data_IF_742097724633
#
_entry.id   IF_742097724633
#
_cell.length_a   1.000
_cell.length_b   1.000
_cell.length_c   1.000
_cell.angle_alpha   90.00
_cell.angle_beta   90.00
_cell.angle_gamma   90.00
#
_symmetry.space_group_name_H-M   'P 1'
#
loop_
_entity.id
_entity.type
_entity.pdbx_description
1 polymer ?
#
# COMPACT_ATOMS: atom_id res chain seq x y z
N UNK A 1 -5.44 22.27 -11.15
CA UNK A 1 -6.91 20.76 -10.71
C UNK A 1 -6.05 20.14 -10.66
N UNK A 2 -6.23 19.63 -9.10
CA UNK A 2 -5.71 18.55 -8.74
C UNK A 2 -6.35 17.31 -9.53
N UNK A 3 -6.45 16.38 -10.09
CA UNK A 3 -6.73 15.58 -10.36
C UNK A 3 -7.17 14.17 -9.65
N UNK A 4 -7.48 14.40 -8.75
CA UNK A 4 -7.46 13.10 -7.49
C UNK A 4 -7.30 11.68 -8.04
N UNK A 5 -6.02 11.14 -7.56
CA UNK A 5 -5.46 9.67 -7.71
C UNK A 5 -7.30 8.72 -8.22
N UNK A 6 -7.75 8.88 -7.41
CA UNK A 6 -8.99 8.31 -7.65
C UNK A 6 -10.09 8.27 -9.19
N UNK A 7 -9.97 9.07 -9.64
CA UNK A 7 -10.44 9.38 -11.07
C UNK A 7 -9.33 8.57 -12.10
N UNK A 8 -8.42 8.24 -11.99
CA UNK A 8 -7.59 7.97 -12.65
C UNK A 8 -7.65 6.08 -13.35
N UNK A 9 -7.46 5.39 -14.05
CA UNK A 9 -7.24 3.98 -13.97
C UNK A 9 -6.46 3.49 -13.38
N UNK A 10 -6.47 2.48 -12.76
CA UNK A 10 -5.73 1.11 -12.54
C UNK A 10 -3.91 1.29 -12.93
N UNK A 11 -4.01 1.71 -14.10
CA UNK A 11 -2.54 1.29 -14.79
C UNK A 11 -1.98 2.77 -14.33
N UNK A 12 -2.59 4.02 -14.70
CA UNK A 12 -2.23 5.23 -14.28
C UNK A 12 -1.79 5.82 -12.54
N UNK A 13 -3.01 4.91 -11.80
CA UNK A 13 -2.73 4.35 -10.26
C UNK A 13 -1.03 3.73 -9.99
N UNK A 14 -1.20 2.83 -10.89
CA UNK A 14 0.72 2.02 -10.84
C UNK A 14 1.68 2.64 -11.31
N UNK A 15 1.43 3.38 -12.19
CA UNK A 15 2.96 4.21 -12.56
C UNK A 15 3.43 5.50 -11.86
N UNK A 16 1.93 5.79 -11.13
CA UNK A 16 2.22 7.37 -10.42
C UNK A 16 2.55 6.44 -8.98
N UNK A 17 2.49 5.56 -8.45
CA UNK A 17 2.80 5.05 -7.20
C UNK A 17 4.16 4.50 -7.09
N UNK A 18 4.68 3.66 -8.66
CA UNK A 18 5.70 3.07 -8.15
C UNK A 18 6.50 4.26 -8.64
N UNK A 19 6.61 5.30 -9.30
CA UNK A 19 7.10 6.83 -9.53
C UNK A 19 7.39 7.32 -7.91
N UNK A 20 5.87 7.20 -7.38
CA UNK A 20 6.54 8.13 -6.01
C UNK A 20 6.70 7.41 -5.13
N UNK A 21 6.98 5.90 -4.93
CA UNK A 21 7.34 5.37 -3.71
C UNK A 21 8.82 5.51 -4.31
N UNK A 22 9.14 4.80 -4.92
CA UNK A 22 10.76 5.11 -5.68
C UNK A 22 11.53 6.09 -5.51
N UNK A 23 10.84 7.93 -5.28
CA UNK A 23 11.63 8.42 -5.43
C UNK A 23 12.17 9.19 -3.97
N UNK A 24 13.64 9.78 -4.11
CA UNK A 24 14.50 9.95 -3.08
C UNK A 24 13.51 10.75 -1.74
N UNK A 25 12.46 11.45 -2.18
CA UNK A 25 11.38 12.54 -1.38
C UNK A 25 11.37 11.69 -0.37
N UNK A 26 10.11 10.60 -0.97
CA UNK A 26 9.70 9.54 -0.72
C UNK A 26 10.66 8.82 0.59
N UNK A 27 11.42 8.47 0.21
CA UNK A 27 12.39 7.05 0.79
C UNK A 27 12.89 8.01 2.35
N UNK A 28 13.22 9.16 1.74
CA UNK A 28 13.84 10.12 2.69
C UNK A 28 12.71 10.20 3.62
N UNK A 29 11.28 10.35 3.34
CA UNK A 29 10.65 10.91 4.26
C UNK A 29 10.67 12.38 4.57
N UNK A 30 10.78 13.63 3.45
CA UNK A 30 11.25 14.45 3.25
C UNK A 30 9.95 15.63 3.12
N UNK A 31 10.03 16.59 4.08
CA UNK A 31 8.58 17.28 4.18
C UNK A 31 8.05 16.88 5.07
N UNK A 32 7.74 16.43 5.83
CA UNK A 32 6.77 16.86 7.08
C UNK A 32 7.27 17.23 8.57
N UNK A 33 6.98 18.14 8.73
CA UNK A 33 7.28 19.05 9.67
C UNK A 33 6.77 18.57 11.37
N UNK A 34 8.46 17.51 11.51
CA UNK A 34 8.33 16.70 12.34
C UNK A 34 7.42 15.39 12.91
N UNK A 35 6.51 15.63 12.09
CA UNK A 35 5.32 14.25 11.96
C UNK A 35 5.90 12.89 11.48
N UNK A 36 5.33 11.78 11.92
CA UNK A 36 5.55 10.68 11.65
C UNK A 36 4.84 10.62 9.87
N UNK A 37 5.72 10.05 9.29
CA UNK A 37 5.01 9.79 7.80
C UNK A 37 4.07 8.62 7.98
N UNK A 38 2.45 9.08 7.26
CA UNK A 38 1.70 7.84 6.81
C UNK A 38 1.25 8.41 5.44
N UNK A 39 1.06 7.81 4.85
CA UNK A 39 0.31 7.92 3.35
C UNK A 39 -0.80 7.43 2.98
N UNK A 40 -1.52 7.40 2.63
CA UNK A 40 -3.58 6.97 2.43
C UNK A 40 -3.57 7.35 0.64
N UNK A 41 -3.87 5.89 -0.07
CA UNK A 41 -4.28 5.99 -0.93
C UNK A 41 -5.49 5.42 -1.07
N UNK A 42 -6.58 5.79 -1.18
CA UNK A 42 -8.09 6.03 -1.00
C UNK A 42 -8.26 5.40 -2.61
N UNK A 43 -9.43 4.49 -2.64
CA UNK A 43 -9.77 3.54 -3.64
C UNK A 43 -11.71 3.31 -3.50
N UNK A 44 -12.75 3.11 -4.19
CA UNK A 44 -13.44 2.20 -4.35
C UNK A 44 -13.76 1.10 -4.23
N UNK A 45 -14.51 0.57 -2.85
CA UNK A 45 -14.47 -0.78 -2.71
C UNK A 45 -14.84 -1.90 -4.11
N UNK A 46 -15.38 -1.24 -4.68
CA UNK A 46 -15.61 -2.25 -5.75
C UNK A 46 -13.93 -2.28 -7.16
N UNK A 47 -13.54 -1.79 -6.35
CA UNK A 47 -12.07 -2.54 -7.42
C UNK A 47 -11.07 -3.08 -6.47
N UNK A 48 -11.43 -3.72 -5.59
CA UNK A 48 -10.53 -3.90 -4.11
C UNK A 48 -9.92 -5.42 -4.58
N UNK A 49 -10.53 -5.57 -5.51
CA UNK A 49 -9.65 -7.35 -6.59
C UNK A 49 -8.34 -6.80 -7.22
N UNK A 50 -8.56 -5.38 -8.03
CA UNK A 50 -7.84 -5.03 -8.79
C UNK A 50 -6.61 -4.49 -8.24
N UNK A 51 -7.07 -3.53 -7.08
CA UNK A 51 -6.16 -3.19 -5.96
C UNK A 51 -5.14 -4.35 -5.13
N UNK A 52 -5.46 -5.18 -4.97
CA UNK A 52 -4.64 -6.25 -4.64
C UNK A 52 -3.61 -6.47 -5.33
N UNK A 53 -4.40 -7.15 -6.56
CA UNK A 53 -3.08 -7.37 -7.89
C UNK A 53 -2.42 -6.37 -8.13
N UNK A 54 -3.07 -5.40 -7.87
CA UNK A 54 -1.94 -4.09 -8.11
C UNK A 54 -0.52 -3.64 -7.53
N UNK A 55 -1.09 -4.08 -6.30
CA UNK A 55 -0.53 -3.78 -4.77
C UNK A 55 0.90 -4.82 -4.58
N UNK A 56 0.38 -6.24 -5.20
CA UNK A 56 1.01 -7.63 -5.52
C UNK A 56 2.16 -7.20 -6.65
N UNK A 57 2.02 -6.63 -7.81
CA UNK A 57 3.01 -6.15 -9.10
C UNK A 57 3.44 -4.95 -8.64
N UNK A 58 3.45 -4.43 -7.57
CA UNK A 58 3.97 -2.78 -7.40
C UNK A 58 5.14 -3.19 -5.85
N UNK A 59 4.97 -4.24 -5.40
CA UNK A 59 6.10 -4.54 -4.62
C UNK A 59 7.14 -5.11 -5.43
N UNK A 60 6.65 -6.08 -6.39
CA UNK A 60 7.51 -7.36 -7.11
C UNK A 60 8.73 -5.83 -8.02
N UNK A 61 7.98 -5.28 -8.75
CA UNK A 61 8.42 -4.07 -9.44
C UNK A 61 9.20 -3.08 -8.48
N UNK A 62 9.21 -2.77 -7.24
CA UNK A 62 10.10 -1.58 -6.04
C UNK A 62 11.11 -2.57 -5.87
N UNK A 63 10.67 -3.83 -5.41
CA UNK A 63 12.05 -4.94 -5.33
C UNK A 63 12.80 -5.29 -6.51
N UNK A 64 12.53 -5.17 -7.77
CA UNK A 64 13.48 -4.97 -8.75
C UNK A 64 14.25 -3.77 -9.07
N UNK A 65 13.81 -2.64 -8.44
CA UNK A 65 14.28 -1.34 -8.52
C UNK A 65 15.05 -1.37 -7.13
N UNK A 66 15.53 -1.96 -6.35
CA UNK A 66 16.49 -1.98 -5.04
C UNK A 66 15.48 -1.71 -3.78
N UNK A 67 14.02 -1.50 -3.77
CA UNK A 67 13.56 -0.87 -2.95
C UNK A 67 12.80 -2.51 -2.13
N UNK A 68 13.00 -2.30 -0.15
CA UNK A 68 12.59 -3.36 0.33
C UNK A 68 11.48 -2.78 1.14
N UNK A 69 9.98 -3.66 0.96
CA UNK A 69 9.38 -3.75 1.30
C UNK A 69 8.56 -4.36 2.00
N UNK A 70 8.26 -4.35 3.27
CA UNK A 70 7.51 -4.91 4.24
C UNK A 70 5.94 -4.81 4.06
N UNK A 71 5.34 -5.98 3.49
CA UNK A 71 3.87 -5.77 3.26
C UNK A 71 2.91 -6.51 4.34
N UNK A 72 2.07 -5.47 4.74
CA UNK A 72 1.05 -6.28 5.92
C UNK A 72 -0.33 -6.15 5.56
N UNK A 73 -1.06 -7.28 5.43
CA UNK A 73 -2.37 -7.03 5.42
C UNK A 73 -3.49 -7.12 6.84
N UNK A 74 -3.55 -6.08 7.25
CA UNK A 74 -4.36 -6.09 8.47
C UNK A 74 -5.32 -7.03 8.56
N UNK A 75 -6.33 -7.82 7.93
CA UNK A 75 -7.30 -8.87 8.09
C UNK A 75 -6.77 -9.96 8.22
N UNK A 76 -5.25 -10.42 7.29
CA UNK A 76 -4.75 -11.56 7.61
C UNK A 76 -3.75 -11.48 8.96
N UNK A 77 -3.57 -10.57 9.15
CA UNK A 77 -2.44 -10.49 10.62
C UNK A 77 -3.56 -10.35 11.78
N UNK A 78 -4.35 -9.89 11.68
CA UNK A 78 -5.90 -10.04 12.78
C UNK A 78 -6.05 -11.48 13.20
N UNK A 79 -6.93 -11.97 12.13
CA UNK A 79 -6.55 -13.41 11.56
C UNK A 79 -5.85 -14.40 12.54
N UNK A 80 -4.29 -14.20 12.10
CA UNK A 80 -3.08 -14.88 12.28
C UNK A 80 -2.92 -14.34 14.04
N UNK A 81 -3.18 -13.29 14.50
CA UNK A 81 -3.06 -12.94 15.85
C UNK A 81 -4.68 -14.01 17.01
N UNK A 82 -5.17 -14.10 16.06
CA UNK A 82 -6.75 -14.59 16.74
C UNK A 82 -6.37 -16.01 16.68
N UNK A 83 -6.01 -16.89 15.78
CA UNK A 83 -5.38 -18.45 15.74
C UNK A 83 -3.92 -18.22 16.77
N UNK A 84 -2.68 -17.56 16.62
CA UNK A 84 -1.82 -17.90 18.03
C UNK A 84 -2.37 -17.53 19.29
N UNK A 85 -3.16 -16.89 19.89
CA UNK A 85 -4.00 -16.58 21.17
C UNK A 85 -5.35 -17.34 21.66
N UNK A 86 -5.03 -18.93 19.95
CA UNK A 86 -6.20 -20.07 20.45
C UNK A 86 -8.02 -19.59 21.00
N UNK A 87 -8.17 -18.08 20.33
CA UNK A 87 -9.52 -17.56 20.41
C UNK A 87 -10.17 -17.90 19.09
N UNK A 88 -9.50 -17.53 18.07
CA UNK A 88 -9.93 -17.50 16.96
C UNK A 88 -11.08 -18.64 16.39
N UNK A 89 -11.53 -20.25 17.31
CA UNK A 89 -12.67 -20.79 17.09
C UNK A 89 -13.57 -20.41 18.29
N UNK A 90 -13.22 -19.60 19.07
CA UNK A 90 -14.20 -19.68 20.74
C UNK A 90 -15.38 -18.93 20.17
N UNK A 91 -16.28 -19.54 20.17
CA UNK A 91 -17.88 -18.93 20.12
C UNK A 91 -18.67 -18.59 21.08
#
# INVERSE_FOLDING_TARGET
MTTTLESKTIAERFDHLLALIQSERFLKKQGLGNEVPFFIVPFPVEESVQWNDLGKKLIKQLGQNGVSILKVNLFDLCIELLKERGIWDKT
#
